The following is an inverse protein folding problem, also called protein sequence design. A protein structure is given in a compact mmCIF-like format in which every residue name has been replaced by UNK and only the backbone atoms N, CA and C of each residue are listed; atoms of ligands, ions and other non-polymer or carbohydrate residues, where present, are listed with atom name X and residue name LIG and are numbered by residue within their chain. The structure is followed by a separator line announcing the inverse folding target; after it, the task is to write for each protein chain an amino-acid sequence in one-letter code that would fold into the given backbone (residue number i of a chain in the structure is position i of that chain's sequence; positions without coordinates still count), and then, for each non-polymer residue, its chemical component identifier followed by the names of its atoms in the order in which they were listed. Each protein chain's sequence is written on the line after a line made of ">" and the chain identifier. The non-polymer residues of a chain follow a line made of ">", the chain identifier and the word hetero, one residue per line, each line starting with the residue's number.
data_IF_910376089004
#
_entry.id   IF_910376089004
#
_cell.length_a   1.000
_cell.length_b   1.000
_cell.length_c   1.000
_cell.angle_alpha   90.00
_cell.angle_beta   90.00
_cell.angle_gamma   90.00
#
_symmetry.space_group_name_H-M   'P 1'
#
loop_
_entity.id
_entity.type
_entity.pdbx_description
1 polymer ?
#
# COMPACT_ATOMS: atom_id res chain seq x y z
N UNK A 1 3.27 -22.49 -5.92
CA UNK A 1 4.08 -23.05 -7.20
C UNK A 1 3.60 -21.52 -7.82
N UNK A 2 5.20 -20.81 -8.62
CA UNK A 2 4.95 -20.08 -9.48
C UNK A 2 5.57 -20.53 -10.58
N UNK A 3 4.99 -20.27 -11.84
CA UNK A 3 5.15 -20.55 -13.25
C UNK A 3 4.91 -19.43 -13.71
N UNK A 4 6.81 -18.70 -14.03
CA UNK A 4 6.84 -17.75 -15.26
C UNK A 4 7.43 -18.21 -16.41
N UNK A 5 7.25 -17.42 -17.38
CA UNK A 5 7.60 -17.75 -18.94
C UNK A 5 8.59 -16.64 -18.90
N UNK A 6 9.63 -16.04 -19.17
CA UNK A 6 10.64 -15.14 -19.29
C UNK A 6 10.70 -15.00 -20.71
N UNK A 7 10.70 -13.31 -21.31
CA UNK A 7 11.58 -13.67 -22.51
C UNK A 7 12.19 -12.59 -22.74
N UNK A 8 13.59 -13.09 -23.44
CA UNK A 8 14.70 -12.52 -23.33
C UNK A 8 14.93 -10.81 -23.64
N UNK A 9 15.40 -9.42 -23.37
CA UNK A 9 15.18 -8.43 -23.90
C UNK A 9 15.69 -8.04 -25.04
N UNK A 10 16.23 -9.32 -25.78
CA UNK A 10 16.45 -8.96 -27.30
C UNK A 10 15.43 -9.45 -27.99
N UNK A 11 14.68 -10.32 -27.72
CA UNK A 11 13.29 -11.01 -28.23
C UNK A 11 11.72 -9.77 -27.86
N UNK A 12 12.08 -8.33 -27.31
CA UNK A 12 11.30 -7.39 -26.89
C UNK A 12 9.92 -7.27 -27.54
N UNK A 13 9.86 -7.37 -28.89
CA UNK A 13 8.85 -7.22 -30.14
C UNK A 13 8.86 -8.52 -30.52
N UNK A 14 8.83 -9.61 -29.90
CA UNK A 14 8.60 -11.48 -30.17
C UNK A 14 7.08 -11.22 -29.83
N UNK A 15 6.68 -12.24 -30.76
CA UNK A 15 4.87 -12.37 -30.83
C UNK A 15 4.76 -13.69 -31.13
N UNK A 16 3.88 -14.17 -30.61
CA UNK A 16 3.77 -16.22 -30.84
C UNK A 16 2.60 -16.54 -29.60
N UNK A 17 2.83 -17.89 -29.66
CA UNK A 17 2.80 -19.00 -28.42
C UNK A 17 3.52 -19.81 -28.12
N UNK A 18 3.90 -19.81 -27.09
CA UNK A 18 4.29 -21.18 -26.12
C UNK A 18 3.63 -22.53 -25.57
N UNK A 19 3.75 -23.55 -26.36
CA UNK A 19 2.88 -24.67 -25.41
C UNK A 19 3.92 -25.41 -24.62
N UNK A 20 3.11 -26.28 -23.75
CA UNK A 20 3.81 -27.07 -22.46
C UNK A 20 2.69 -27.50 -21.59
N UNK A 21 3.55 -28.48 -20.49
CA UNK A 21 2.30 -29.21 -19.79
C UNK A 21 3.27 -28.86 -18.43
N UNK A 22 2.02 -29.03 -17.30
CA UNK A 22 2.46 -29.30 -16.20
C UNK A 22 2.03 -30.42 -15.61
N UNK A 23 2.98 -31.44 -15.15
CA UNK A 23 2.93 -32.84 -14.61
C UNK A 23 2.65 -32.84 -13.79
N UNK A 24 1.75 -33.43 -12.54
CA UNK A 24 1.64 -33.77 -10.98
C UNK A 24 1.47 -34.97 -10.87
N UNK A 25 2.51 -35.36 -10.00
CA UNK A 25 2.44 -36.89 -10.04
C UNK A 25 2.08 -37.20 -8.41
N UNK A 26 0.28 -37.52 -8.16
CA UNK A 26 -0.07 -37.70 -6.40
C UNK A 26 0.03 -39.38 -6.32
N UNK A 27 1.40 -39.45 -4.50
CA UNK A 27 1.49 -40.25 -4.50
C UNK A 27 0.21 -40.54 -3.16
N UNK A 28 -0.78 -41.76 -3.35
CA UNK A 28 -1.34 -42.29 -2.39
C UNK A 28 -0.54 -43.72 -1.73
N UNK A 29 -0.59 -43.63 -0.10
CA UNK A 29 -0.37 -44.84 0.03
C UNK A 29 -1.64 -45.57 0.62
N UNK A 30 -1.63 -46.76 0.21
CA UNK A 30 -2.49 -47.71 0.89
C UNK A 30 -1.95 -48.46 2.20
N UNK A 31 -2.99 -49.25 3.01
CA UNK A 31 -2.67 -49.67 4.34
C UNK A 31 -1.53 -50.77 4.25
N UNK A 32 -0.77 -51.67 2.88
CA UNK A 32 0.05 -52.47 3.14
C UNK A 32 1.15 -51.92 2.41
N UNK A 33 1.82 -50.40 2.91
CA UNK A 33 3.18 -49.80 2.59
C UNK A 33 3.10 -49.73 0.64
N UNK A 34 1.88 -49.69 0.04
CA UNK A 34 2.50 -49.51 -1.31
C UNK A 34 1.46 -48.49 -1.94
N UNK A 35 2.24 -47.73 -2.62
CA UNK A 35 2.55 -46.03 -3.24
C UNK A 35 1.52 -46.41 -4.42
N UNK A 36 0.20 -46.26 -4.74
CA UNK A 36 0.20 -45.51 -5.75
C UNK A 36 0.66 -44.55 -6.18
N UNK A 37 0.90 -44.55 -7.52
CA UNK A 37 1.21 -43.20 -8.03
C UNK A 37 0.27 -42.79 -9.55
N UNK A 38 -0.23 -41.56 -9.73
CA UNK A 38 -1.55 -41.26 -10.15
C UNK A 38 -0.87 -40.24 -11.07
N UNK A 39 -0.53 -39.93 -12.30
CA UNK A 39 -0.13 -38.92 -12.88
C UNK A 39 -0.71 -38.20 -13.67
N UNK A 40 -1.41 -36.50 -13.40
CA UNK A 40 -1.81 -35.76 -14.12
C UNK A 40 -1.46 -34.57 -14.73
N UNK A 41 -1.73 -34.99 -16.23
CA UNK A 41 -0.80 -33.52 -16.75
C UNK A 41 -2.06 -32.46 -17.48
N UNK A 42 -1.78 -31.44 -16.85
CA UNK A 42 -2.08 -30.24 -17.58
C UNK A 42 -1.82 -29.32 -18.58
N UNK A 43 -1.95 -29.51 -19.80
CA UNK A 43 -1.52 -28.34 -20.99
C UNK A 43 -1.67 -27.07 -20.36
N UNK A 44 -0.75 -26.32 -21.21
CA UNK A 44 -0.29 -24.42 -20.78
C UNK A 44 -0.35 -24.34 -22.42
N UNK A 45 -0.73 -22.99 -22.76
CA UNK A 45 -0.30 -22.47 -23.66
C UNK A 45 -0.58 -21.06 -23.35
N UNK A 46 0.51 -20.41 -23.58
CA UNK A 46 0.76 -18.93 -23.46
C UNK A 46 1.49 -18.26 -24.25
N UNK A 47 0.19 -17.14 -24.46
CA UNK A 47 0.48 -16.34 -26.00
C UNK A 47 1.33 -15.09 -25.42
N UNK A 48 2.60 -15.27 -26.19
CA UNK A 48 3.53 -14.22 -26.04
C UNK A 48 3.10 -13.04 -26.67
N UNK A 49 3.21 -11.85 -26.46
CA UNK A 49 2.89 -10.39 -27.02
C UNK A 49 4.19 -9.79 -26.49
N UNK A 50 4.25 -8.68 -27.78
CA UNK A 50 5.71 -7.58 -27.44
C UNK A 50 4.99 -6.57 -26.75
N UNK A 51 6.34 -6.35 -26.22
CA UNK A 51 6.51 -5.36 -24.52
C UNK A 51 5.40 -4.01 -25.20
N UNK A 52 4.54 -4.33 -23.95
CA UNK A 52 3.67 -2.87 -24.26
C UNK A 52 4.23 -1.70 -24.01
N UNK A 53 3.24 -0.71 -24.41
CA UNK A 53 4.13 0.61 -24.11
C UNK A 53 4.07 0.90 -22.87
N UNK A 54 4.88 1.76 -22.67
CA UNK A 54 5.25 2.29 -20.72
C UNK A 54 3.51 2.90 -20.85
N UNK A 55 2.97 3.60 -20.86
CA UNK A 55 1.61 4.16 -20.73
C UNK A 55 0.21 3.22 -20.56
N UNK A 56 1.04 1.79 -20.98
CA UNK A 56 -0.11 0.84 -20.43
C UNK A 56 0.16 0.11 -19.51
N UNK A 57 1.15 -0.23 -18.86
CA UNK A 57 1.80 -0.81 -18.01
C UNK A 57 1.89 -0.41 -16.57
N UNK A 58 0.99 -0.83 -15.72
CA UNK A 58 0.80 -0.79 -14.24
C UNK A 58 1.41 -1.83 -13.96
N UNK A 59 2.09 -1.03 -12.09
CA UNK A 59 3.22 -2.40 -11.76
C UNK A 59 2.21 -2.13 -10.12
N UNK A 60 1.82 -3.68 -9.68
CA UNK A 60 1.19 -3.74 -8.68
C UNK A 60 2.29 -4.11 -7.32
N UNK A 61 2.37 -3.40 -6.60
CA UNK A 61 2.56 -3.46 -5.06
C UNK A 61 2.36 -4.70 -4.55
N UNK A 62 3.38 -5.64 -4.90
CA UNK A 62 2.29 -6.56 -3.73
C UNK A 62 3.56 -7.21 -2.28
N UNK A 63 4.35 -6.80 -2.18
CA UNK A 63 5.51 -6.58 -1.13
C UNK A 63 5.23 -5.95 0.01
N UNK A 64 4.75 -4.80 -0.09
CA UNK A 64 3.85 -4.04 0.80
C UNK A 64 2.58 -4.88 1.61
N UNK A 65 2.13 -5.80 1.30
CA UNK A 65 0.82 -6.15 1.70
C UNK A 65 1.50 -7.44 2.66
N UNK A 66 0.45 -7.91 3.71
CA UNK A 66 1.25 -8.89 4.64
C UNK A 66 0.67 -10.41 3.73
N UNK A 67 0.77 -11.09 4.48
CA UNK A 67 0.61 -12.38 4.03
C UNK A 67 -0.68 -13.14 5.05
N UNK A 68 -1.45 -13.24 4.72
CA UNK A 68 -2.90 -14.10 5.49
C UNK A 68 -2.61 -15.10 5.95
N UNK A 69 -3.49 -15.64 7.31
CA UNK A 69 -2.91 -15.18 8.44
C UNK A 69 -1.48 -14.65 9.63
N UNK A 70 -0.73 -13.85 9.69
CA UNK A 70 -0.06 -13.19 10.49
C UNK A 70 -0.15 -13.56 11.61
N UNK A 71 -1.59 -12.57 12.25
CA UNK A 71 -1.73 -12.18 13.45
C UNK A 71 -2.92 -11.28 13.31
N UNK A 72 -3.52 -10.42 14.29
CA UNK A 72 -4.53 -9.48 14.40
C UNK A 72 -4.43 -8.49 13.56
N UNK A 73 -5.23 -9.01 12.12
CA UNK A 73 -5.43 -7.72 11.36
C UNK A 73 -7.10 -7.73 10.96
N UNK A 74 -7.97 -5.96 11.42
CA UNK A 74 -8.30 -5.50 11.55
C UNK A 74 -9.19 -5.85 9.70
N UNK A 75 -11.15 -5.93 9.97
CA UNK A 75 -11.29 -5.42 8.64
C UNK A 75 -11.17 -3.76 7.86
N UNK A 76 -10.27 -3.59 6.97
CA UNK A 76 -10.86 -2.15 6.33
C UNK A 76 -12.25 -1.78 6.56
N UNK A 77 -13.79 -2.37 6.51
CA UNK A 77 -14.67 -1.69 6.66
C UNK A 77 -15.46 -1.80 7.52
N UNK A 78 -14.91 -0.68 8.59
CA UNK A 78 -15.34 -0.74 10.73
C UNK A 78 -17.14 -1.29 10.67
N UNK A 79 -17.83 -1.17 9.65
CA UNK A 79 -19.35 -1.09 10.21
C UNK A 79 -19.41 -3.06 10.33
N UNK A 80 -18.76 -3.11 9.56
CA UNK A 80 -18.94 -5.06 9.57
C UNK A 80 -18.33 -5.39 11.38
N UNK A 81 -19.17 -6.12 12.11
CA UNK A 81 -19.39 -6.08 13.02
C UNK A 81 -19.19 -7.81 13.91
N UNK A 82 -19.25 -8.78 12.69
CA UNK A 82 -19.91 -9.98 12.86
C UNK A 82 -18.29 -10.74 12.49
N UNK A 83 -17.45 -10.54 11.86
CA UNK A 83 -15.69 -11.09 12.17
C UNK A 83 -14.75 -10.09 12.30
N UNK A 84 -14.41 -9.93 13.35
CA UNK A 84 -13.39 -9.31 13.66
C UNK A 84 -11.61 -9.08 12.85
N UNK A 85 -11.78 -10.26 12.18
CA UNK A 85 -10.79 -10.68 11.47
C UNK A 85 -10.26 -10.56 10.07
N UNK A 86 -9.62 -9.72 8.98
CA UNK A 86 -9.34 -9.82 7.99
C UNK A 86 -8.31 -11.58 7.69
N UNK A 87 -9.78 -12.09 6.52
CA UNK A 87 -9.06 -13.37 6.43
C UNK A 87 -8.67 -13.56 4.51
N UNK A 88 -8.97 -12.84 3.80
CA UNK A 88 -9.19 -12.36 2.36
C UNK A 88 -7.92 -11.71 2.31
N UNK A 89 -6.60 -12.07 1.93
CA UNK A 89 -5.56 -11.82 1.65
C UNK A 89 -5.54 -10.49 0.18
N UNK A 90 -5.22 -9.47 0.19
CA UNK A 90 -5.07 -8.50 -0.67
C UNK A 90 -4.26 -9.19 -1.69
N UNK A 91 -4.45 -9.84 -2.91
CA UNK A 91 -4.04 -9.88 -4.21
C UNK A 91 -4.85 -10.15 -4.70
N UNK A 92 -3.84 -8.94 -6.08
CA UNK A 92 -4.91 -8.80 -7.36
C UNK A 92 -5.56 -9.59 -7.93
N UNK A 93 -5.27 -10.70 -7.88
CA UNK A 93 -6.18 -11.87 -8.54
C UNK A 93 -7.48 -13.07 -7.33
N UNK A 94 -7.42 -12.17 -5.87
CA UNK A 94 -8.49 -12.63 -4.97
C UNK A 94 -9.21 -11.35 -4.65
N UNK A 95 -9.16 -10.74 -3.67
CA UNK A 95 -10.23 -9.39 -3.37
C UNK A 95 -9.72 -8.30 -4.37
N UNK A 96 -8.79 -8.02 -5.37
CA UNK A 96 -8.91 -7.59 -6.60
C UNK A 96 -8.98 -7.53 -7.74
N UNK A 97 -9.49 -9.24 -7.66
CA UNK A 97 -9.89 -9.63 -9.74
C UNK A 97 -10.46 -8.94 -9.91
N UNK A 98 -12.16 -8.18 -10.11
CA UNK A 98 -12.49 -7.50 -10.27
C UNK A 98 -12.00 -6.45 -11.19
N UNK A 99 -11.24 -5.83 -10.47
CA UNK A 99 -10.49 -4.76 -10.86
C UNK A 99 -9.43 -4.70 -11.87
N UNK A 100 -8.66 -6.16 -11.95
CA UNK A 100 -7.97 -6.94 -12.39
C UNK A 100 -8.52 -7.23 -13.96
N UNK A 101 -9.56 -7.86 -14.55
CA UNK A 101 -10.04 -7.56 -15.09
C UNK A 101 -10.97 -6.94 -15.86
N UNK A 102 -11.22 -5.57 -15.16
CA UNK A 102 -11.63 -4.06 -15.75
C UNK A 102 -10.70 -3.62 -16.44
N UNK A 103 -9.59 -3.48 -15.95
CA UNK A 103 -8.36 -3.34 -16.33
C UNK A 103 -7.74 -3.86 -17.47
N UNK A 104 -7.29 -4.88 -17.73
CA UNK A 104 -7.48 -6.26 -19.05
C UNK A 104 -8.34 -6.00 -20.47
N UNK A 105 -9.34 -5.38 -19.75
CA UNK A 105 -10.31 -5.39 -20.86
C UNK A 105 -9.87 -3.96 -21.45
N UNK A 106 -9.67 -3.04 -20.57
CA UNK A 106 -9.19 -2.09 -20.88
C UNK A 106 -7.95 -1.25 -21.58
N UNK A 107 -7.58 -2.86 -21.71
CA UNK A 107 -6.18 -2.57 -22.95
C UNK A 107 -5.13 -2.36 -21.83
N UNK A 108 -4.96 -2.46 -20.48
CA UNK A 108 -3.64 -2.59 -19.59
C UNK A 108 -3.11 -3.63 -19.18
N UNK A 109 -1.83 -3.73 -18.84
CA UNK A 109 -0.89 -4.87 -18.60
C UNK A 109 -0.25 -4.54 -17.06
N UNK A 110 -0.62 -5.01 -16.39
CA UNK A 110 -0.03 -5.41 -14.97
C UNK A 110 0.65 -6.43 -14.43
N UNK A 111 1.54 -6.18 -14.10
CA UNK A 111 2.91 -6.85 -13.23
C UNK A 111 2.58 -6.45 -11.62
N UNK A 112 2.89 -7.48 -11.00
CA UNK A 112 3.27 -7.98 -9.82
C UNK A 112 4.14 -7.82 -8.71
N UNK A 113 4.66 -6.84 -8.20
CA UNK A 113 5.73 -6.56 -7.65
C UNK A 113 5.89 -7.48 -6.34
N UNK A 114 6.53 -8.27 -6.35
CA UNK A 114 6.60 -9.08 -4.75
C UNK A 114 8.16 -9.44 -4.56
N UNK A 115 8.83 -8.12 -4.27
CA UNK A 115 9.99 -7.75 -4.31
C UNK A 115 10.66 -6.11 -3.78
N UNK A 116 11.27 -6.30 -3.08
CA UNK A 116 11.67 -4.24 -2.91
C UNK A 116 11.65 -3.41 -4.14
N UNK A 117 11.30 -2.36 -3.99
CA UNK A 117 11.29 -1.37 -5.16
C UNK A 117 12.39 -1.23 -5.93
N UNK A 118 13.77 -1.42 -4.91
CA UNK A 118 15.21 -1.48 -5.23
C UNK A 118 15.34 -1.96 -6.85
N UNK A 119 14.29 -3.45 -6.77
CA UNK A 119 14.28 -4.72 -8.29
C UNK A 119 13.91 -4.05 -9.44
N UNK A 120 13.19 -2.96 -9.44
CA UNK A 120 12.76 -2.68 -10.64
C UNK A 120 13.16 -1.27 -11.09
N UNK A 121 13.07 -1.61 -12.71
CA UNK A 121 13.54 0.18 -13.07
C UNK A 121 11.70 0.73 -13.67
N UNK A 122 11.74 2.17 -12.96
CA UNK A 122 10.84 2.83 -13.23
C UNK A 122 10.66 3.44 -14.91
N UNK A 123 11.58 3.09 -15.53
CA UNK A 123 11.37 3.66 -17.61
C UNK A 123 10.53 2.79 -17.64
N UNK A 124 10.73 1.29 -17.04
CA UNK A 124 9.53 0.03 -17.66
C UNK A 124 7.99 0.66 -17.46
N UNK A 125 7.97 1.22 -16.39
CA UNK A 125 6.10 1.41 -16.36
C UNK A 125 5.32 2.41 -16.11
N UNK A 126 4.25 3.09 -16.31
CA UNK A 126 3.65 3.92 -16.43
C UNK A 126 3.68 4.57 -15.15
N UNK A 127 2.66 3.74 -14.47
CA UNK A 127 2.29 3.56 -13.00
C UNK A 127 2.38 2.59 -12.08
N UNK A 128 2.81 2.84 -10.51
CA UNK A 128 3.16 2.22 -9.70
C UNK A 128 1.97 2.18 -8.57
N UNK A 129 0.79 1.13 -8.45
CA UNK A 129 -0.23 1.06 -7.36
C UNK A 129 0.00 0.29 -6.41
N UNK A 130 0.22 1.12 -5.48
CA UNK A 130 0.39 1.12 -4.22
C UNK A 130 -1.02 0.63 -3.34
N UNK A 131 -1.52 -0.25 -2.84
CA UNK A 131 -2.92 -0.84 -2.68
C UNK A 131 -3.06 -1.22 -1.16
N UNK A 132 -3.41 -0.54 0.22
CA UNK A 132 -3.74 -1.35 0.90
C UNK A 132 -2.51 -1.95 1.85
N UNK A 133 -1.27 -0.89 1.93
CA UNK A 133 0.04 -1.31 2.51
C UNK A 133 -0.09 -0.93 3.45
N UNK A 134 -0.15 -2.19 4.32
CA UNK A 134 0.52 -2.62 5.67
C UNK A 134 1.99 -2.82 6.35
N UNK A 135 2.60 -3.30 5.59
CA UNK A 135 4.16 -3.12 5.46
C UNK A 135 4.70 -2.03 5.52
N UNK A 136 6.51 -1.86 6.69
CA UNK A 136 6.83 -0.84 6.54
C UNK A 136 7.74 -0.98 4.97
N UNK A 137 8.14 0.53 4.88
CA UNK A 137 9.64 0.57 3.80
C UNK A 137 10.62 0.74 4.55
N UNK A 138 11.45 0.31 3.17
CA UNK A 138 13.07 0.30 3.63
C UNK A 138 13.06 1.67 3.20
N UNK A 139 14.42 1.91 3.82
CA UNK A 139 14.92 3.76 3.85
C UNK A 139 15.32 3.81 2.07
N UNK A 140 16.10 2.72 1.59
CA UNK A 140 16.81 2.75 0.00
C UNK A 140 15.50 2.72 -0.73
N UNK A 141 14.11 2.21 -0.73
CA UNK A 141 12.92 2.30 -1.36
C UNK A 141 12.44 3.70 -1.43
N UNK A 142 12.11 4.22 -0.37
CA UNK A 142 11.34 5.75 -0.54
C UNK A 142 12.49 7.08 -0.65
N UNK A 143 13.95 6.63 -0.88
CA UNK A 143 14.95 7.47 -1.49
C UNK A 143 14.48 7.19 -2.89
N UNK A 144 15.16 5.54 -3.40
CA UNK A 144 14.76 5.25 -5.06
C UNK A 144 13.44 6.01 -6.05
N UNK A 145 12.25 5.25 -5.06
CA UNK A 145 11.00 5.91 -4.98
C UNK A 145 10.71 7.47 -5.71
N UNK A 146 11.36 7.96 -4.68
CA UNK A 146 11.38 9.45 -5.00
C UNK A 146 12.08 9.78 -6.20
N UNK A 147 13.89 9.62 -6.43
CA UNK A 147 14.27 9.78 -7.37
C UNK A 147 12.73 9.12 -8.60
N UNK A 148 12.83 7.54 -8.75
CA UNK A 148 11.32 7.48 -10.01
C UNK A 148 10.97 8.40 -10.29
N UNK A 149 9.94 8.90 -9.62
CA UNK A 149 9.25 9.54 -9.91
C UNK A 149 9.64 11.69 -10.08
N UNK A 150 10.73 12.13 -9.48
CA UNK A 150 11.01 13.35 -9.21
C UNK A 150 11.74 13.17 -10.95
N UNK A 151 13.03 11.93 -11.90
CA UNK A 151 13.43 11.84 -12.63
C UNK A 151 12.91 11.15 -13.79
N UNK A 152 12.39 10.03 -13.34
CA UNK A 152 11.98 9.03 -14.42
C UNK A 152 10.62 9.07 -14.98
N UNK A 153 9.52 10.42 -13.93
CA UNK A 153 8.34 10.50 -14.25
C UNK A 153 7.59 9.34 -13.99
N UNK A 154 7.53 8.92 -13.26
CA UNK A 154 6.42 7.48 -12.77
C UNK A 154 5.27 8.61 -11.92
N UNK A 155 4.44 7.41 -12.41
CA UNK A 155 3.42 7.95 -11.84
C UNK A 155 2.97 6.67 -10.59
N UNK A 156 2.33 7.14 -9.42
CA UNK A 156 2.40 6.62 -8.05
C UNK A 156 0.52 6.90 -7.83
N UNK A 157 -0.40 5.60 -7.56
CA UNK A 157 -1.35 5.81 -7.42
C UNK A 157 -1.33 4.98 -6.04
N UNK A 158 -1.86 5.27 -5.06
CA UNK A 158 -1.81 4.86 -3.60
C UNK A 158 -3.54 4.93 -3.52
N UNK A 159 -3.72 3.78 -2.79
CA UNK A 159 -5.36 3.33 -2.37
C UNK A 159 -4.51 3.14 -0.26
N UNK A 160 -5.14 4.18 0.17
CA UNK A 160 -4.50 3.37 1.83
C UNK A 160 -6.26 2.98 2.26
N UNK A 161 -6.27 2.64 3.63
CA UNK A 161 -7.53 2.34 4.49
C UNK A 161 -7.36 3.64 5.77
N UNK A 162 -8.32 2.65 6.69
CA UNK A 162 -7.52 3.63 8.21
C UNK A 162 -6.41 3.40 9.21
N UNK A 163 -6.17 4.35 9.61
CA UNK A 163 -5.46 3.76 10.82
C UNK A 163 -5.44 4.69 11.80
N UNK A 164 -5.98 4.78 13.23
CA UNK A 164 -6.20 5.03 14.37
C UNK A 164 -6.19 4.09 15.38
N UNK A 165 -5.30 4.77 16.51
CA UNK A 165 -4.38 3.89 17.77
C UNK A 165 -5.79 4.11 19.08
N UNK A 166 -6.59 4.80 18.71
CA UNK A 166 -7.48 4.62 20.14
C UNK A 166 -8.36 3.71 19.55
N UNK A 167 -8.99 3.61 18.20
CA UNK A 167 -10.00 3.26 17.39
C UNK A 167 -9.37 1.31 17.28
N UNK A 168 -8.35 1.44 17.28
CA UNK A 168 -7.54 -0.12 17.44
C UNK A 168 -7.74 -0.49 18.73
N UNK A 169 -7.37 0.13 19.64
CA UNK A 169 -7.43 -0.41 21.43
C UNK A 169 -8.86 -0.32 21.54
N UNK A 170 -9.83 0.04 21.27
CA UNK A 170 -11.10 0.19 21.15
C UNK A 170 -11.82 -1.19 20.66
N UNK A 171 -11.38 -2.22 19.66
CA UNK A 171 -11.61 -3.62 18.89
C UNK A 171 -10.87 -4.24 19.79
N UNK A 172 -9.76 -4.28 20.68
CA UNK A 172 -8.88 -5.28 21.49
C UNK A 172 -10.25 -6.35 21.94
N UNK A 173 -9.98 -7.26 21.54
CA UNK A 173 -11.01 -8.89 21.97
C UNK A 173 -9.99 -9.82 23.07
N UNK A 174 -10.73 -10.35 24.01
CA UNK A 174 -10.10 -11.47 24.75
C UNK A 174 -9.91 -12.59 24.19
N UNK A 175 -8.75 -13.17 23.77
CA UNK A 175 -9.00 -14.51 23.45
C UNK A 175 -9.33 -15.70 24.22
N UNK A 176 -9.86 -16.90 24.79
CA UNK A 176 -10.31 -17.66 25.67
C UNK A 176 -9.04 -18.91 25.07
N UNK A 177 -8.53 -18.77 23.93
CA UNK A 177 -7.54 -19.86 23.41
C UNK A 177 -6.22 -19.05 24.12
N UNK A 178 -5.82 -18.66 23.80
CA UNK A 178 -4.30 -18.18 24.09
C UNK A 178 -4.24 -17.41 25.45
N UNK A 179 -5.97 -16.70 26.01
CA UNK A 179 -5.54 -16.23 26.85
C UNK A 179 -5.23 -14.72 27.47
N UNK A 180 -5.45 -14.21 26.31
CA UNK A 180 -4.40 -12.89 25.95
C UNK A 180 -5.12 -12.20 25.44
N UNK A 181 -5.09 -10.65 25.78
CA UNK A 181 -5.47 -9.18 25.09
C UNK A 181 -5.28 -9.47 23.36
N UNK A 182 -5.87 -9.61 22.50
CA UNK A 182 -5.50 -9.42 21.27
C UNK A 182 -5.69 -7.97 21.05
N UNK A 183 -4.44 -7.47 21.01
CA UNK A 183 -5.22 -5.91 19.81
C UNK A 183 -4.83 -5.66 18.69
N UNK A 184 -4.65 -5.30 17.62
CA UNK A 184 -4.71 -5.10 15.99
C UNK A 184 -3.42 -4.44 16.24
N UNK A 185 -2.52 -5.48 15.19
CA UNK A 185 -1.02 -4.95 15.12
C UNK A 185 -0.76 -4.02 14.36
N UNK A 186 -1.95 -3.84 12.86
CA UNK A 186 -2.09 -2.57 12.64
C UNK A 186 -3.50 -2.15 12.23
N UNK A 187 -3.98 -0.67 11.37
CA UNK A 187 -5.37 -0.45 11.02
C UNK A 187 -5.75 -1.47 9.54
N UNK A 188 -6.34 -0.86 9.15
CA UNK A 188 -6.57 -1.41 7.83
C UNK A 188 -5.32 -1.21 7.02
N UNK A 189 -4.39 -0.20 6.80
CA UNK A 189 -3.29 -0.06 6.21
C UNK A 189 -2.26 0.86 7.42
N UNK A 190 -0.78 0.35 7.14
CA UNK A 190 0.08 1.04 7.60
C UNK A 190 0.52 2.65 7.29
N UNK A 191 -0.71 3.43 7.82
CA UNK A 191 -0.33 4.73 7.59
C UNK A 191 0.97 5.66 8.23
N UNK A 192 1.33 5.18 9.23
CA UNK A 192 2.77 5.76 9.55
C UNK A 192 3.44 5.56 8.80
N UNK A 193 3.65 4.57 8.13
CA UNK A 193 5.07 3.83 7.38
C UNK A 193 4.43 4.69 5.68
N UNK A 194 3.00 4.91 5.75
CA UNK A 194 3.22 5.43 4.38
C UNK A 194 3.32 6.68 4.09
N UNK A 195 2.88 7.40 5.33
CA UNK A 195 3.60 8.72 5.85
C UNK A 195 4.93 8.95 5.65
N UNK A 196 6.05 7.92 6.33
CA UNK A 196 7.21 8.21 6.14
C UNK A 196 7.86 8.24 4.80
N UNK A 197 7.02 7.68 4.01
CA UNK A 197 7.34 7.74 2.42
C UNK A 197 6.77 8.71 1.32
N UNK A 198 5.73 9.15 2.10
CA UNK A 198 4.82 10.65 1.98
C UNK A 198 4.94 11.95 1.79
N UNK A 199 6.28 12.04 2.88
CA UNK A 199 7.09 13.11 3.69
C UNK A 199 8.30 13.43 2.42
N UNK A 200 8.45 13.03 1.60
CA UNK A 200 9.51 13.67 0.29
C UNK A 200 8.56 14.25 -0.12
N UNK A 201 7.33 13.74 -0.48
CA UNK A 201 6.63 14.77 -1.42
C UNK A 201 5.87 16.01 -0.88
N UNK A 202 6.01 16.37 0.48
CA UNK A 202 5.59 17.15 1.73
C UNK A 202 4.12 16.68 1.94
N UNK A 203 3.46 15.29 1.30
CA UNK A 203 2.01 14.93 1.36
C UNK A 203 1.84 13.96 2.83
N UNK A 204 0.53 14.20 3.49
CA UNK A 204 0.60 13.18 4.26
C UNK A 204 -0.77 12.79 4.72
N UNK A 205 -1.43 11.64 5.44
CA UNK A 205 -2.37 11.20 5.67
C UNK A 205 -2.89 11.59 7.30
N UNK A 206 -3.81 11.74 7.76
CA UNK A 206 -4.31 11.52 9.29
C UNK A 206 -4.97 10.19 9.63
N UNK A 207 -4.52 10.44 10.96
CA UNK A 207 -5.53 9.27 11.84
C UNK A 207 -7.38 9.56 12.08
N UNK A 208 -7.30 10.23 11.28
CA UNK A 208 -9.42 10.63 11.10
C UNK A 208 -9.54 9.13 10.66
N UNK A 209 -10.99 8.95 11.03
CA UNK A 209 -11.30 7.49 10.37
C UNK A 209 -12.74 7.69 9.82
N UNK A 210 -13.16 8.26 8.50
CA UNK A 210 -14.25 8.59 8.16
C UNK A 210 -15.00 7.77 7.30
N UNK A 211 -16.57 7.66 7.29
CA UNK A 211 -17.36 7.32 6.48
C UNK A 211 -18.35 7.83 5.59
N UNK A 212 -19.05 6.90 4.56
CA UNK A 212 -20.02 7.49 4.22
C UNK A 212 -20.50 7.82 2.52
N UNK A 213 -21.73 8.03 2.01
CA UNK A 213 -22.11 8.02 0.65
C UNK A 213 -21.44 9.34 0.22
N UNK A 214 -20.76 9.93 -0.93
CA UNK A 214 -20.54 10.56 -1.20
C UNK A 214 -20.61 10.62 -2.97
N UNK A 215 -21.28 11.77 -3.53
CA UNK A 215 -21.34 12.03 -4.97
C UNK A 215 -20.07 12.92 -5.57
N UNK A 216 -19.51 12.17 -6.95
CA UNK A 216 -18.13 12.85 -7.78
C UNK A 216 -19.29 12.62 -9.24
N UNK A 217 -19.35 14.09 -9.19
CA UNK A 217 -20.21 14.03 -10.64
C UNK A 217 -21.35 13.18 -10.80
N UNK A 218 -21.97 12.73 -11.68
CA UNK A 218 -22.81 11.63 -11.59
C UNK A 218 -22.66 10.14 -11.03
N UNK A 219 -21.72 9.89 -10.83
CA UNK A 219 -21.27 8.93 -10.00
C UNK A 219 -21.47 8.63 -8.36
N UNK A 220 -22.49 7.56 -7.82
CA UNK A 220 -22.31 8.06 -6.20
C UNK A 220 -21.37 6.67 -5.94
N UNK A 221 -20.87 7.15 -4.75
CA UNK A 221 -19.72 6.38 -4.08
C UNK A 221 -20.00 6.01 -2.58
N UNK A 222 -19.59 5.06 -2.15
CA UNK A 222 -19.41 4.97 -0.63
C UNK A 222 -17.92 4.71 -0.06
N UNK A 223 -17.29 5.71 0.54
CA UNK A 223 -16.23 5.59 1.37
C UNK A 223 -16.19 4.66 2.74
N UNK A 224 -15.69 3.97 2.93
CA UNK A 224 -16.19 3.17 3.77
C UNK A 224 -14.57 3.04 4.91
N UNK A 225 -14.89 3.65 6.03
CA UNK A 225 -13.83 3.18 6.92
C UNK A 225 -12.12 3.95 6.25
N UNK A 226 -12.24 5.13 5.50
CA UNK A 226 -10.69 5.22 4.89
C UNK A 226 -10.17 6.35 5.82
N UNK A 227 -8.87 6.55 5.44
CA UNK A 227 -8.24 7.43 6.32
C UNK A 227 -8.22 9.32 5.72
N UNK A 228 -8.42 10.39 5.90
CA UNK A 228 -8.09 11.76 5.33
C UNK A 228 -6.74 12.57 5.22
N UNK A 229 -6.61 13.50 4.08
CA UNK A 229 -5.49 14.20 3.80
C UNK A 229 -5.05 15.00 4.87
N UNK A 230 -4.06 15.10 4.98
CA UNK A 230 -3.04 15.35 5.94
C UNK A 230 -2.30 16.90 5.76
N UNK A 231 -1.40 17.08 5.56
CA UNK A 231 -0.32 17.82 4.92
C UNK A 231 -0.65 17.19 2.84
N UNK A 232 -0.81 18.89 2.19
CA UNK A 232 -0.27 18.32 1.04
C UNK A 232 -0.11 19.59 0.66
N UNK A 233 0.67 19.78 -0.81
CA UNK A 233 1.52 20.94 -1.35
C UNK A 233 0.78 21.71 -2.07
N UNK A 234 1.19 23.02 -1.68
CA UNK A 234 0.14 24.18 -2.00
C UNK A 234 0.97 24.62 -3.83
N UNK A 235 0.09 23.67 -4.64
CA UNK A 235 0.58 24.31 -5.88
C UNK A 235 -0.61 24.29 -6.86
N UNK A 236 -0.82 25.46 -7.53
CA UNK A 236 -2.35 25.55 -8.48
C UNK A 236 -2.41 24.33 -9.64
N UNK A 237 -1.33 23.56 -9.68
CA UNK A 237 -1.62 22.27 -10.19
C UNK A 237 -1.94 20.90 -9.60
N UNK A 238 -1.98 21.09 -8.05
CA UNK A 238 -2.72 20.21 -7.46
C UNK A 238 -4.19 20.11 -7.28
N UNK A 239 -4.87 18.91 -7.18
CA UNK A 239 -5.74 19.04 -6.93
C UNK A 239 -6.38 18.21 -5.49
N UNK A 240 -7.34 18.85 -4.96
CA UNK A 240 -7.98 18.62 -3.72
C UNK A 240 -9.44 18.48 -3.75
N UNK A 241 -9.84 17.39 -3.46
CA UNK A 241 -11.20 16.92 -3.88
C UNK A 241 -11.92 16.52 -2.37
N UNK A 242 -13.04 17.00 -1.62
CA UNK A 242 -13.91 16.92 -0.30
C UNK A 242 -15.10 16.44 -0.43
N UNK A 243 -15.49 15.52 0.63
CA UNK A 243 -16.48 14.87 0.27
C UNK A 243 -17.14 15.20 1.87
N UNK A 244 -18.47 15.61 1.76
CA UNK A 244 -18.96 15.23 3.36
C UNK A 244 -19.22 13.51 3.76
N UNK A 245 -18.55 13.35 5.04
CA UNK A 245 -18.66 12.24 5.56
C UNK A 245 -19.30 12.24 6.92
N UNK A 246 -19.08 11.39 7.57
CA UNK A 246 -19.02 10.72 8.93
C UNK A 246 -18.11 10.97 9.14
N UNK A 247 -17.60 11.13 10.87
CA UNK A 247 -16.63 10.71 11.61
C UNK A 247 -16.56 9.60 11.95
N UNK A 248 -16.60 8.40 11.83
CA UNK A 248 -16.64 6.78 12.33
C UNK A 248 -15.20 6.70 13.25
N UNK A 249 -14.22 7.56 13.35
CA UNK A 249 -13.49 7.09 14.33
C UNK A 249 -13.75 7.96 15.88
N UNK A 250 -14.54 8.52 15.77
CA UNK A 250 -15.48 9.46 17.34
C UNK A 250 -16.18 8.93 17.58
N UNK A 251 -16.91 7.88 16.57
CA UNK A 251 -18.39 7.43 16.72
C UNK A 251 -18.41 5.88 17.23
N UNK A 252 -16.88 4.84 17.59
CA UNK A 252 -16.49 4.33 18.27
C UNK A 252 -15.85 4.31 18.88
N UNK A 253 -14.58 5.43 19.20
CA UNK A 253 -14.16 5.65 20.76
C UNK A 253 -14.83 6.26 21.62
N UNK A 254 -16.13 6.87 21.16
CA UNK A 254 -17.24 7.71 22.58
C UNK A 254 -18.23 7.27 22.52
N UNK A 255 -18.80 5.32 22.14
CA UNK A 255 -19.64 4.41 22.50
C UNK A 255 -20.95 5.18 22.19
N UNK A 256 -21.34 6.18 21.17
CA UNK A 256 -22.21 6.92 21.07
C UNK A 256 -23.00 6.13 20.47
N UNK A 257 -24.57 5.69 21.36
CA UNK A 257 -25.34 5.13 20.24
C UNK A 257 -26.07 5.91 19.18
N UNK A 258 -25.96 4.72 18.04
CA UNK A 258 -25.76 5.72 16.10
C UNK A 258 -27.38 6.38 16.11
N UNK A 259 -28.07 6.05 16.76
CA UNK A 259 -29.41 6.90 16.66
C UNK A 259 -29.24 8.60 17.54
N UNK A 260 -28.57 8.62 18.53
CA UNK A 260 -28.88 9.91 19.25
C UNK A 260 -27.63 10.85 18.83
N UNK A 261 -26.64 10.39 18.15
CA UNK A 261 -25.55 11.67 17.66
C UNK A 261 -26.71 12.15 16.64
N UNK A 262 -26.57 13.06 15.72
CA UNK A 262 -26.58 13.97 14.59
C UNK A 262 -25.81 14.13 14.16
N UNK A 263 -26.07 13.30 13.01
CA UNK A 263 -24.52 12.73 11.98
C UNK A 263 -24.16 13.76 11.46
N UNK A 264 -23.78 14.73 12.08
CA UNK A 264 -23.11 16.09 11.59
C UNK A 264 -22.19 15.45 10.57
N UNK A 265 -22.38 15.73 9.35
CA UNK A 265 -21.57 15.62 7.75
C UNK A 265 -20.88 16.64 7.53
N UNK A 266 -19.18 16.54 7.89
CA UNK A 266 -17.94 17.30 7.97
C UNK A 266 -17.66 17.44 6.83
N UNK A 267 -17.40 18.38 6.18
CA UNK A 267 -16.30 18.17 5.00
C UNK A 267 -15.34 18.33 5.08
N UNK A 268 -14.93 16.54 4.76
CA UNK A 268 -13.09 16.16 4.85
C UNK A 268 -12.19 16.15 3.07
N UNK A 269 -10.72 16.31 3.47
CA UNK A 269 -10.37 16.19 1.87
C UNK A 269 -9.73 14.56 1.70
N UNK A 270 -10.74 13.94 0.85
CA UNK A 270 -10.62 12.53 0.86
C UNK A 270 -9.77 12.07 -0.71
N UNK A 271 -9.36 13.04 -1.49
CA UNK A 271 -8.67 12.77 -2.59
C UNK A 271 -7.73 13.85 -2.91
N UNK A 272 -6.21 13.79 -3.28
CA UNK A 272 -5.71 14.50 -4.14
C UNK A 272 -5.01 13.65 -4.55
N UNK A 273 -4.56 14.31 -5.89
CA UNK A 273 -3.99 14.99 -7.30
C UNK A 273 -2.87 15.30 -6.80
N UNK A 274 -1.60 15.21 -7.07
CA UNK A 274 -0.10 15.87 -6.66
C UNK A 274 0.61 15.65 -8.49
N UNK A 275 1.01 16.90 -8.90
CA UNK A 275 1.44 17.06 -9.86
C UNK A 275 2.87 17.56 -9.50
N UNK A 276 4.06 16.84 -10.05
CA UNK A 276 5.44 17.20 -9.25
C UNK A 276 5.87 18.27 -10.42
N UNK A 277 6.69 19.19 -9.67
CA UNK A 277 7.91 20.13 -9.79
C UNK A 277 8.83 20.02 -8.92
N UNK A 278 10.18 20.25 -9.85
CA UNK A 278 11.11 20.15 -9.06
C UNK A 278 11.99 21.24 -7.39
N UNK A 279 10.95 22.18 -7.77
CA UNK A 279 10.54 23.16 -6.36
C UNK A 279 10.00 22.52 -5.46
N UNK A 280 9.39 21.43 -5.63
CA UNK A 280 8.57 20.67 -4.12
C UNK A 280 9.73 19.61 -3.80
N UNK A 281 10.83 19.72 -4.33
CA UNK A 281 11.58 18.58 -4.10
C UNK A 281 12.15 19.14 -2.54
N UNK A 282 11.63 18.05 -1.52
CA UNK A 282 12.19 17.89 -0.37
C UNK A 282 13.48 17.07 0.46
N UNK A 283 14.33 17.32 0.88
CA UNK A 283 15.30 16.61 1.63
C UNK A 283 14.34 15.78 2.54
N UNK A 284 14.55 14.66 2.60
CA UNK A 284 14.09 13.41 3.47
C UNK A 284 14.74 12.93 4.61
N UNK A 285 14.33 13.34 5.82
CA UNK A 285 14.79 13.19 7.14
C UNK A 285 14.01 12.18 7.64
N UNK A 286 14.62 10.70 7.60
CA UNK A 286 13.79 9.60 7.80
C UNK A 286 14.62 9.40 9.17
N UNK A 287 14.01 9.33 10.35
CA UNK A 287 14.74 8.70 11.50
C UNK A 287 14.95 7.38 11.68
N UNK A 288 16.08 7.15 11.98
CA UNK A 288 17.01 5.54 11.77
C UNK A 288 15.96 4.87 12.95
N UNK A 289 15.36 5.60 13.99
CA UNK A 289 14.53 4.59 14.98
C UNK A 289 12.69 4.70 14.57
N UNK A 290 12.25 3.65 14.64
CA UNK A 290 10.50 4.20 14.60
C UNK A 290 10.37 5.31 15.44
N UNK A 291 9.71 6.03 15.50
CA UNK A 291 8.73 6.61 16.42
C UNK A 291 7.81 6.35 17.15
N UNK A 292 7.39 6.00 18.42
CA UNK A 292 6.19 5.50 19.44
C UNK A 292 6.07 6.01 20.46
N UNK A 293 4.75 6.09 20.44
CA UNK A 293 3.93 6.29 21.73
C UNK A 293 4.54 5.49 23.01
N UNK A 294 4.78 5.73 24.24
CA UNK A 294 5.02 5.38 25.76
C UNK A 294 3.24 5.41 26.01
N UNK A 295 2.74 4.55 25.91
CA UNK A 295 1.19 3.73 26.26
C UNK A 295 1.27 3.59 27.93
N UNK A 296 2.06 3.60 28.50
CA UNK A 296 2.58 3.43 29.82
C UNK A 296 1.73 3.91 31.42
N UNK A 297 1.68 5.72 31.02
CA UNK A 297 1.72 6.25 31.70
C UNK A 297 0.37 7.40 31.71
N UNK A 298 -0.25 7.49 30.52
CA UNK A 298 -0.83 8.34 29.95
C UNK A 298 -2.43 8.06 30.10
N UNK A 299 -3.16 7.71 31.01
CA UNK A 299 -4.45 7.15 32.03
C UNK A 299 -4.64 7.95 32.80
N UNK A 300 -4.68 9.51 32.75
CA UNK A 300 -6.04 9.94 33.62
C UNK A 300 -5.80 11.46 32.93
N UNK A 301 -6.72 11.81 32.79
CA UNK A 301 -7.41 13.27 32.16
C UNK A 301 -6.95 14.20 30.59
N UNK A 302 -8.30 13.46 30.00
CA UNK A 302 -8.52 14.31 28.84
C UNK A 302 -9.54 15.17 29.10
N UNK A 303 -10.14 15.59 30.29
CA UNK A 303 -10.90 16.84 31.27
C UNK A 303 -10.16 18.17 31.73
N UNK A 304 -9.11 17.96 31.46
CA UNK A 304 -8.42 19.57 31.63
C UNK A 304 -7.24 19.51 31.12
N UNK A 305 -6.74 20.25 29.94
CA UNK A 305 -5.24 20.77 29.54
C UNK A 305 -5.96 21.98 28.86
N UNK A 306 -5.76 22.79 30.37
CA UNK A 306 -5.53 24.25 29.72
C UNK A 306 -4.40 24.16 29.17
N UNK A 307 -3.93 25.40 27.81
CA UNK A 307 -2.73 25.49 27.39
C UNK A 307 -1.32 25.51 28.49
N UNK A 308 -0.43 25.38 28.05
CA UNK A 308 1.15 25.99 27.96
C UNK A 308 2.02 24.75 28.78
N UNK A 309 2.50 24.17 28.00
CA UNK A 309 4.08 23.48 28.59
C UNK A 309 5.21 23.39 27.44
N UNK A 310 5.81 24.78 27.00
CA UNK A 310 6.28 24.58 26.14
C UNK A 310 7.85 23.91 26.15
N UNK A 311 7.79 23.20 27.61
CA UNK A 311 8.99 22.54 27.82
C UNK A 311 8.95 20.86 27.07
N UNK A 312 7.88 20.43 26.67
CA UNK A 312 7.81 19.30 26.03
C UNK A 312 8.46 19.13 24.42
N UNK A 313 7.61 20.04 23.78
CA UNK A 313 8.17 20.90 22.36
C UNK A 313 9.93 21.38 22.27
N UNK A 314 10.43 21.97 23.56
CA UNK A 314 11.79 22.08 23.61
C UNK A 314 12.95 20.87 23.59
N UNK A 315 12.20 19.78 24.55
CA UNK A 315 13.52 18.38 24.57
C UNK A 315 13.80 17.20 23.37
N UNK A 316 12.02 17.93 22.17
CA UNK A 316 12.59 17.16 21.22
C UNK A 316 13.53 18.29 20.36
N UNK A 317 13.45 19.06 20.57
CA UNK A 317 14.87 20.35 19.60
C UNK A 317 16.38 20.16 20.52
N UNK A 318 16.17 19.52 21.60
CA UNK A 318 17.69 19.27 22.77
C UNK A 318 18.21 18.39 22.39
N UNK A 319 17.68 16.98 22.40
CA UNK A 319 18.40 15.83 21.55
C UNK A 319 18.70 15.45 20.17
N UNK A 320 18.42 16.77 19.13
CA UNK A 320 19.29 17.05 17.82
C UNK A 320 20.63 17.84 17.97
N UNK A 321 20.58 18.19 19.71
CA UNK A 321 22.15 18.56 19.95
C UNK A 321 23.11 18.12 20.96
N UNK A 322 23.40 16.79 21.16
CA UNK A 322 24.99 16.79 21.15
C UNK A 322 25.09 14.83 20.98
N UNK A 323 25.60 14.46 19.34
CA UNK A 323 27.10 13.72 19.75
C UNK A 323 27.94 13.91 18.43
N UNK A 324 28.26 14.79 17.68
CA UNK A 324 29.75 15.12 16.39
C UNK A 324 29.90 13.52 16.23
N UNK A 325 29.28 12.62 15.11
CA UNK A 325 30.00 11.78 14.64
C UNK A 325 30.45 12.67 12.95
N UNK A 326 31.72 12.74 12.89
CA UNK A 326 32.21 12.93 11.54
C UNK A 326 31.52 13.16 10.53
N UNK A 327 31.34 14.28 10.46
CA UNK A 327 31.22 14.81 8.63
C UNK A 327 32.46 14.20 8.11
N UNK A 328 32.07 13.03 7.44
CA UNK A 328 32.46 12.93 6.22
C UNK A 328 32.16 13.82 5.09
N UNK A 329 32.70 15.47 4.76
CA UNK A 329 32.39 15.73 3.27
C UNK A 329 33.06 15.14 2.51
N UNK A 330 32.35 14.54 0.71
CA UNK A 330 32.43 14.45 0.36
C UNK A 330 32.31 15.70 -0.51
N UNK A 331 33.63 16.60 -0.12
CA UNK A 331 33.52 18.05 -1.34
C UNK A 331 33.31 17.33 -2.69
N UNK A 332 32.66 16.76 -3.46
CA UNK A 332 32.82 16.69 -4.92
C UNK A 332 31.02 16.42 -5.32
N UNK A 333 30.36 17.41 -5.20
CA UNK A 333 29.10 17.27 -6.13
C UNK A 333 28.49 18.36 -5.97
N UNK A 334 29.03 19.91 -5.95
CA UNK A 334 28.74 21.22 -6.73
C UNK A 334 28.50 20.95 -8.75
N UNK A 335 27.40 20.45 -8.29
CA UNK A 335 26.92 20.35 -9.68
C UNK A 335 26.15 22.05 -9.51
N UNK A 336 26.73 22.97 -10.27
CA UNK A 336 26.13 24.22 -10.73
C UNK A 336 25.06 23.54 -11.62
N UNK A 337 23.58 23.99 -10.35
CA UNK A 337 22.26 23.77 -10.97
C UNK A 337 22.38 24.80 -12.53
N UNK A 338 22.55 24.82 -13.31
CA UNK A 338 22.37 25.69 -14.79
C UNK A 338 20.40 25.77 -14.67
N UNK A 339 20.07 26.76 -14.55
CA UNK A 339 18.91 26.86 -15.05
C UNK A 339 18.53 26.95 -16.45
N UNK A 340 18.34 26.16 -17.03
CA UNK A 340 17.94 25.44 -17.97
C UNK A 340 17.80 24.09 -18.70
N UNK A 341 17.06 23.19 -18.01
CA UNK A 341 16.21 22.40 -18.80
C UNK A 341 14.67 21.91 -18.34
N UNK A 342 14.05 22.72 -19.38
CA UNK A 342 12.59 22.40 -19.31
C UNK A 342 12.12 20.87 -19.69
N UNK A 343 11.93 20.53 -18.55
CA UNK A 343 11.23 19.16 -18.67
C UNK A 343 9.61 19.59 -19.18
N UNK A 344 9.45 18.66 -20.19
CA UNK A 344 8.23 18.63 -20.79
C UNK A 344 7.26 18.56 -19.84
N UNK A 345 6.24 19.32 -19.42
CA UNK A 345 5.30 19.05 -17.96
C UNK A 345 4.66 17.29 -18.33
N UNK A 346 4.96 16.86 -19.68
CA UNK A 346 4.22 15.51 -19.68
C UNK A 346 5.15 14.47 -19.03
N UNK A 347 6.56 14.83 -18.67
CA UNK A 347 7.77 13.53 -18.74
C UNK A 347 7.62 13.56 -16.56
N UNK A 348 6.70 15.06 -16.46
CA UNK A 348 7.05 14.78 -14.67
C UNK A 348 6.23 13.92 -13.92
N UNK A 349 6.48 13.48 -13.39
CA UNK A 349 5.90 12.54 -12.33
C UNK A 349 4.96 12.77 -11.54
N UNK A 350 3.81 12.00 -11.09
CA UNK A 350 2.16 12.34 -10.60
C UNK A 350 2.11 11.41 -9.32
N UNK A 351 1.38 11.78 -8.22
CA UNK A 351 0.37 11.03 -7.35
C UNK A 351 -1.02 11.13 -7.55
N UNK A 352 -1.24 10.00 -7.13
CA UNK A 352 -2.46 10.30 -6.51
C UNK A 352 -2.87 9.76 -5.44
N UNK A 353 -3.33 9.97 -4.40
CA UNK A 353 -3.58 9.51 -3.42
C UNK A 353 -5.20 9.64 -2.79
N UNK A 354 -5.75 8.22 -2.41
CA UNK A 354 -6.93 8.22 -1.77
C UNK A 354 -6.85 7.27 -0.43
N UNK A 355 -7.50 7.54 0.85
CA UNK A 355 -7.59 7.04 2.16
C UNK A 355 -8.50 5.78 2.14
N UNK A 356 -8.94 5.21 1.32
CA UNK A 356 -10.00 3.58 1.33
C UNK A 356 -9.87 3.32 -0.13
N UNK A 357 -9.37 2.27 0.19
CA UNK A 357 -9.30 0.61 -0.60
C UNK A 357 -10.22 0.12 -1.25
N UNK A 358 -11.43 -0.08 -0.29
CA UNK A 358 -12.38 -1.18 -0.58
C UNK A 358 -13.46 -0.17 -1.90
N UNK A 359 -13.35 0.83 -2.31
CA UNK A 359 -14.22 1.12 -3.70
C UNK A 359 -13.63 0.23 -4.83
N UNK A 360 -11.93 -0.35 -4.64
CA UNK A 360 -11.49 -1.13 -5.90
C UNK A 360 -11.41 -2.38 -5.32
N UNK A 361 -11.87 -2.78 -4.25
CA UNK A 361 -12.12 -4.10 -3.85
C UNK A 361 -13.52 -4.64 -3.99
N UNK A 362 -13.45 -6.01 -4.55
CA UNK A 362 -14.47 -6.79 -5.10
C UNK A 362 -15.50 -7.18 -3.74
N UNK A 363 -15.02 -7.34 -2.61
CA UNK A 363 -15.86 -8.13 -2.06
C UNK A 363 -16.68 -7.45 -0.83
N UNK A 364 -16.85 -6.41 -0.66
CA UNK A 364 -17.65 -5.10 0.23
C UNK A 364 -18.39 -4.38 -0.26
N UNK A 365 -18.25 -3.64 -1.46
CA UNK A 365 -19.10 -2.82 -2.60
C UNK A 365 -20.19 -2.91 -3.37
N UNK A 366 -21.45 -2.46 -2.99
CA UNK A 366 -22.83 -2.60 -3.83
C UNK A 366 -22.06 -1.69 -5.59
N UNK A 367 -21.29 -0.88 -4.94
CA UNK A 367 -21.01 0.37 -6.16
C UNK A 367 -19.40 0.80 -6.37
N UNK A 368 -18.38 -0.10 -7.55
CA UNK A 368 -16.99 0.13 -7.94
C UNK A 368 -16.56 1.08 -7.92
N UNK A 369 -15.55 1.80 -7.62
CA UNK A 369 -14.94 3.02 -8.20
C UNK A 369 -14.27 2.87 -9.59
N UNK A 370 -14.56 2.03 -10.29
CA UNK A 370 -13.47 1.68 -11.58
C UNK A 370 -13.12 2.72 -12.27
N UNK A 371 -14.22 3.33 -12.44
CA UNK A 371 -14.38 4.77 -13.02
C UNK A 371 -13.31 5.84 -12.88
N UNK A 372 -12.91 5.93 -11.56
CA UNK A 372 -12.90 6.84 -10.88
C UNK A 372 -10.94 6.37 -10.78
N UNK A 373 -10.78 4.98 -10.69
CA UNK A 373 -9.55 4.02 -11.54
C UNK A 373 -9.00 4.42 -12.63
N UNK A 374 -9.93 4.16 -13.41
CA UNK A 374 -9.71 4.71 -14.98
C UNK A 374 -8.75 6.46 -14.97
N UNK A 375 -9.52 7.22 -14.53
CA UNK A 375 -9.21 8.53 -14.40
C UNK A 375 -7.95 8.87 -13.64
N UNK A 376 -7.24 8.14 -12.66
CA UNK A 376 -6.61 8.35 -11.72
C UNK A 376 -5.33 7.68 -12.85
N UNK A 377 -5.19 6.90 -13.57
CA UNK A 377 -5.02 6.31 -14.78
C UNK A 377 -4.29 7.27 -16.02
N UNK A 378 -5.14 7.70 -16.48
CA UNK A 378 -5.05 8.79 -16.99
C UNK A 378 -4.48 9.98 -16.96
N UNK A 379 -4.58 10.18 -15.31
CA UNK A 379 -3.77 11.32 -14.90
C UNK A 379 -2.26 10.94 -14.79
N UNK A 380 -1.85 9.91 -13.72
CA UNK A 380 -0.48 9.54 -13.90
C UNK A 380 -0.03 9.02 -15.30
N UNK A 381 -0.56 8.54 -16.10
CA UNK A 381 0.20 8.45 -17.02
C UNK A 381 0.09 9.09 -18.28
N UNK A 382 -0.77 9.71 -18.82
CA UNK A 382 -1.04 10.59 -19.84
C UNK A 382 -1.15 12.02 -19.40
N UNK A 383 -0.97 12.38 -18.26
CA UNK A 383 -1.21 14.11 -17.55
C UNK A 383 -2.25 14.52 -18.63
N UNK A 384 -3.53 13.43 -18.13
CA UNK A 384 -4.97 13.93 -18.52
C UNK A 384 -5.58 14.38 -17.36
N UNK A 385 -6.22 15.48 -16.57
CA UNK A 385 -7.01 15.60 -15.77
C UNK A 385 -8.53 16.04 -16.39
N UNK A 386 -9.08 14.76 -16.10
CA UNK A 386 -11.18 15.19 -16.44
C UNK A 386 -11.36 16.76 -15.86
N UNK A 387 -12.62 17.04 -16.75
CA UNK A 387 -12.98 18.25 -16.24
C UNK A 387 -13.63 18.31 -14.93
N UNK A 388 -14.42 16.93 -14.88
CA UNK A 388 -14.96 16.76 -13.71
C UNK A 388 -13.97 17.06 -12.34
N UNK A 389 -12.43 16.62 -12.40
CA UNK A 389 -11.97 16.52 -11.23
C UNK A 389 -11.12 18.28 -11.01
N UNK A 390 -11.31 18.39 -11.97
CA UNK A 390 -10.83 20.49 -12.21
C UNK A 390 -11.60 21.06 -11.21
N UNK A 391 -12.99 20.85 -11.58
CA UNK A 391 -14.18 21.50 -11.54
C UNK A 391 -14.14 21.12 -9.73
N UNK A 392 -14.10 19.86 -9.14
CA UNK A 392 -14.07 19.64 -7.73
C UNK A 392 -12.88 20.20 -6.84
N UNK A 393 -11.90 20.68 -7.84
CA UNK A 393 -10.38 21.29 -6.67
C UNK A 393 -10.89 22.45 -5.80
N UNK A 394 -10.81 22.03 -4.62
CA UNK A 394 -10.65 22.85 -3.45
C UNK A 394 -9.68 22.83 -2.69
N UNK A 395 -8.20 23.11 -3.48
CA UNK A 395 -7.36 23.18 -2.78
C UNK A 395 -6.49 24.74 -2.70
N UNK A 396 -7.81 25.60 -2.50
CA UNK A 396 -8.09 27.09 -1.67
C UNK A 396 -8.26 26.65 -0.86
N UNK A 397 -9.34 26.35 -0.48
CA UNK A 397 -10.18 26.08 0.72
C UNK A 397 -9.26 25.10 1.92
N UNK A 398 -8.46 24.40 1.05
CA UNK A 398 -7.39 23.51 1.75
C UNK A 398 -6.87 24.38 2.43
N UNK A 399 -6.13 24.89 2.28
CA UNK A 399 -4.67 26.13 2.31
C UNK A 399 -5.13 27.22 3.74
N UNK A 400 -6.47 27.41 4.09
CA UNK A 400 -7.13 28.02 5.43
C UNK A 400 -7.63 26.98 6.40
N UNK A 401 -7.49 25.84 6.24
CA UNK A 401 -7.67 24.75 7.24
C UNK A 401 -6.67 24.79 8.60
N UNK A 402 -6.15 25.36 9.59
CA UNK A 402 -5.56 25.02 10.50
C UNK A 402 -6.54 24.14 11.39
N UNK A 403 -6.65 22.92 10.62
CA UNK A 403 -7.30 21.46 11.34
C UNK A 403 -5.64 20.78 12.06
N UNK A 404 -6.00 21.18 13.49
CA UNK A 404 -5.32 20.59 14.13
C UNK A 404 -5.76 18.79 13.98
N UNK A 405 -5.05 18.88 12.88
CA UNK A 405 -5.16 17.14 12.53
C UNK A 405 -3.82 16.34 12.62
N UNK A 406 -4.08 15.30 13.71
CA UNK A 406 -3.16 14.30 14.32
C UNK A 406 -2.50 13.57 13.41
N UNK A 407 -1.01 13.72 13.25
CA UNK A 407 -0.74 12.55 12.48
C UNK A 407 -0.91 11.04 13.41
N UNK A 408 -0.83 9.82 12.25
CA UNK A 408 -1.02 8.89 13.06
C UNK A 408 0.37 8.71 13.64
N UNK A 409 0.41 7.57 14.64
CA UNK A 409 1.75 7.16 15.05
C UNK A 409 1.57 5.62 15.29
N UNK A 410 2.75 5.08 15.36
CA UNK A 410 3.23 3.77 15.72
C UNK A 410 2.68 3.38 16.81
N UNK A 411 2.11 2.16 17.00
CA UNK A 411 2.15 1.16 17.94
C UNK A 411 3.18 0.63 18.97
N UNK A 412 2.98 1.19 20.46
CA UNK A 412 4.37 0.32 20.90
C UNK A 412 4.14 -0.73 21.05
N UNK A 413 3.34 -2.04 21.20
CA UNK A 413 3.30 -2.93 21.19
C UNK A 413 2.47 -4.25 20.68
N UNK A 414 2.20 -3.33 18.98
CA UNK A 414 2.04 -4.00 17.96
C UNK A 414 3.17 -5.13 18.13
N UNK A 415 2.67 -6.47 17.28
CA UNK A 415 3.74 -7.12 17.18
C UNK A 415 3.93 -7.48 15.80
N UNK A 416 3.76 -6.34 14.81
CA UNK A 416 3.84 -6.44 13.21
C UNK A 416 5.30 -6.51 13.07
N UNK A 417 6.64 -6.45 13.90
CA UNK A 417 7.61 -6.78 13.55
C UNK A 417 7.95 -8.75 13.41
N UNK A 418 7.35 -9.45 13.82
CA UNK A 418 6.96 -10.61 13.95
C UNK A 418 6.85 -11.15 12.28
N UNK A 419 6.10 -10.57 11.98
CA UNK A 419 6.02 -10.71 10.19
C UNK A 419 5.88 -10.02 8.88
N UNK A 420 6.67 -9.37 9.82
CA UNK A 420 7.06 -7.81 8.73
C UNK A 420 8.69 -8.30 8.30
N UNK A 421 8.45 -8.30 6.63
CA UNK A 421 9.52 -8.34 6.05
C UNK A 421 10.81 -6.92 6.04
N UNK A 422 10.50 -6.42 6.88
CA UNK A 422 11.40 -4.76 6.82
C UNK A 422 11.66 -4.74 8.11
N UNK A 423 10.86 -5.09 9.07
CA UNK A 423 11.26 -4.83 10.70
C UNK A 423 12.47 -5.96 11.29
N UNK A 424 13.10 -5.51 12.02
CA UNK A 424 14.09 -6.85 12.85
C UNK A 424 13.04 -7.67 13.84
N UNK A 425 13.36 -8.63 13.46
CA UNK A 425 12.36 -9.72 14.74
C UNK A 425 12.88 -9.54 15.85
N UNK A 426 14.11 -9.54 16.17
CA UNK A 426 14.79 -9.17 17.29
C UNK A 426 14.52 -7.51 18.31
N UNK A 427 14.63 -6.37 17.35
CA UNK A 427 14.39 -5.04 17.65
C UNK A 427 12.97 -4.33 16.43
N UNK A 428 12.06 -4.62 17.34
CA UNK A 428 11.02 -3.85 16.71
C UNK A 428 11.00 -2.46 16.27
N UNK A 429 12.31 -1.45 16.68
CA UNK A 429 12.32 0.00 16.44
C UNK A 429 13.59 -0.14 15.07
N UNK A 430 14.10 -1.13 14.54
CA UNK A 430 14.85 -0.98 13.79
C UNK A 430 14.82 -1.96 12.06
N UNK A 431 15.08 -1.27 11.16
CA UNK A 431 14.80 -2.01 9.98
C UNK A 431 15.55 -2.86 9.81
N UNK A 432 15.25 -4.09 8.89
CA UNK A 432 15.96 -5.08 8.18
C UNK A 432 17.25 -4.85 7.12
N UNK A 433 18.18 -5.20 6.88
CA UNK A 433 19.16 -5.20 5.41
C UNK A 433 18.30 -5.41 4.38
N UNK A 434 17.92 -4.45 3.47
CA UNK A 434 17.01 -4.62 2.09
C UNK A 434 17.90 -6.15 1.36
N UNK A 435 17.14 -6.90 1.32
CA UNK A 435 17.08 -8.16 0.12
C UNK A 435 18.14 -8.06 -1.04
N UNK A 436 18.34 -8.35 -1.41
CA UNK A 436 18.94 -8.78 -2.79
C UNK A 436 18.16 -8.88 -4.10
N UNK A 437 17.76 -8.56 -4.66
CA UNK A 437 16.60 -8.79 -5.79
C UNK A 437 17.09 -9.93 -6.39
N UNK A 438 15.52 -10.93 -6.58
CA UNK A 438 15.90 -12.47 -6.79
C UNK A 438 16.63 -12.82 -8.51
N UNK A 439 17.17 -13.34 -8.48
CA UNK A 439 17.67 -13.19 -10.27
C UNK A 439 17.72 -14.46 -10.51
N UNK A 440 16.36 -14.35 -11.15
CA UNK A 440 15.93 -15.55 -11.98
C UNK A 440 16.84 -16.76 -12.65
N UNK A 441 17.19 -17.51 -11.92
CA UNK A 441 18.55 -18.64 -12.31
C UNK A 441 17.24 -19.60 -13.57
N UNK A 442 17.60 -19.39 -14.81
CA UNK A 442 17.07 -19.83 -16.14
C UNK A 442 17.66 -20.90 -15.75
N UNK A 443 16.75 -22.09 -15.62
CA UNK A 443 16.60 -23.38 -16.25
C UNK A 443 16.96 -23.89 -17.76
N UNK A 444 18.53 -24.22 -17.49
CA UNK A 444 18.95 -24.43 -19.00
C UNK A 444 17.95 -24.84 -19.40
N UNK A 445 17.31 -25.26 -20.77
CA UNK A 445 16.08 -25.56 -21.86
C UNK A 445 16.86 -27.16 -21.89
N UNK A 446 16.07 -28.00 -20.80
CA UNK A 446 16.02 -29.29 -21.21
C UNK A 446 15.13 -29.54 -22.35
N UNK A 447 15.19 -29.75 -23.68
CA UNK A 447 14.92 -30.58 -24.63
C UNK A 447 15.44 -32.12 -24.16
N UNK A 448 14.68 -32.38 -23.12
CA UNK A 448 14.80 -33.80 -22.68
C UNK A 448 13.40 -34.33 -22.50
N UNK A 449 12.99 -35.38 -23.02
CA UNK A 449 12.20 -36.55 -21.73
C UNK A 449 12.90 -36.68 -20.78
N UNK A 450 11.98 -36.92 -19.82
CA UNK A 450 12.09 -36.65 -17.78
C UNK A 450 12.91 -35.57 -17.34
N UNK A 451 12.23 -34.64 -16.69
CA UNK A 451 11.67 -34.13 -14.93
C UNK A 451 11.67 -34.37 -14.52
N UNK A 452 12.66 -35.40 -13.25
CA UNK A 452 11.59 -35.91 -12.41
C UNK A 452 12.45 -34.88 -11.28
N UNK A 453 11.68 -33.83 -11.13
CA UNK A 453 11.55 -33.15 -9.99
C UNK A 453 10.15 -33.62 -8.91
N UNK A 454 11.51 -34.59 -7.92
CA UNK A 454 10.32 -35.09 -6.93
C UNK A 454 10.36 -34.10 -6.18
N UNK A 455 9.18 -33.58 -6.20
CA UNK A 455 8.54 -32.85 -5.11
C UNK A 455 8.21 -33.49 -3.58
N UNK A 456 8.79 -33.44 -2.79
CA UNK A 456 8.13 -33.82 -1.34
C UNK A 456 6.54 -33.91 -1.09
N UNK A 457 6.06 -34.39 -1.25
CA UNK A 457 4.22 -34.33 -1.18
C UNK A 457 3.65 -33.62 0.06
N UNK A 458 4.28 -33.74 1.17
CA UNK A 458 4.17 -33.49 2.04
C UNK A 458 4.10 -31.62 2.62
N UNK A 459 4.58 -31.08 1.81
CA UNK A 459 4.68 -29.54 1.31
C UNK A 459 3.41 -29.17 0.71
N UNK A 460 2.20 -29.81 -0.16
CA UNK A 460 2.32 -29.66 -0.69
C UNK A 460 0.38 -29.96 -0.38
N UNK A 461 0.73 -30.76 0.69
CA UNK A 461 -0.82 -31.40 1.44
C UNK A 461 -1.61 -29.98 2.58
N UNK A 462 -0.04 -29.56 3.24
CA UNK A 462 -0.46 -28.20 4.01
C UNK A 462 -0.47 -27.23 3.35
N UNK A 463 -0.53 -26.55 2.15
CA UNK A 463 -1.16 -25.63 1.30
C UNK A 463 -2.28 -26.17 0.16
N UNK A 464 -2.56 -27.11 0.48
CA UNK A 464 -3.72 -27.23 -0.48
C UNK A 464 -4.85 -27.69 0.66
N UNK A 465 -4.46 -27.91 2.03
CA UNK A 465 -5.50 -28.33 3.32
C UNK A 465 -6.15 -27.06 3.68
N UNK A 466 -5.06 -25.50 3.49
CA UNK A 466 -5.77 -24.68 4.11
C UNK A 466 -7.20 -23.81 2.58
N UNK A 467 -7.22 -24.49 1.48
CA UNK A 467 -8.00 -24.28 0.70
C UNK A 467 -9.34 -25.20 0.43
N UNK A 468 -9.35 -26.10 1.14
CA UNK A 468 -10.22 -27.10 1.43
C UNK A 468 -10.54 -27.12 2.76
N UNK A 469 -11.57 -25.89 3.51
CA UNK A 469 -12.58 -26.31 4.33
C UNK A 469 -13.57 -25.04 3.80
N UNK A 470 -14.39 -25.80 2.87
CA UNK A 470 -15.97 -25.03 2.75
C UNK A 470 -16.15 -26.27 1.15
N UNK A 471 -16.35 -27.54 1.92
CA UNK A 471 -17.40 -27.76 1.25
C UNK A 471 -18.37 -28.71 2.49
#
# INVERSE_FOLDING_TARGET
>A
MLIGTIVNDKACFFEGESKGHITVKIQTSQFDDTFNTTTIIFPITVKIVSKPPRHKRILWDQFHNLQYPPGYIPRDNLRIKSDPLDWRSDHIHTNYRDMYQHLRNLGYYIDTLGMPYTCFNASNYGTLMIVDPEEEFFDEEIYKLQEDVFEFGLGIIIFADWYNSSVMNKMKFFDENTREWWIPDTGGSNIPALNDMLQGFGISLTDNVVEGYFRLGEHNMYYASGSTLGLFPKHPDNIVINAKLNDQGAEIINNVNIAAYNRIKTKYPIIGLFQMHPIDRKTISIPRLFGVINTGNDVFDTSNINISNPILNKRVLLESNMKSVTEIRDTNYNSKIEPGMFHDKNKLGRIVLMGDSNCIDSTFTDKYCLWLLKAFLEYTMNSYTSSLLKQLNSISLYSNIKTHQTLPRRVKNSRLYKFSKVVKPTNSLKKRHIQSCEELIFNKHYYNNLSKTVLNFAAFLNKLQEINYNL
#
